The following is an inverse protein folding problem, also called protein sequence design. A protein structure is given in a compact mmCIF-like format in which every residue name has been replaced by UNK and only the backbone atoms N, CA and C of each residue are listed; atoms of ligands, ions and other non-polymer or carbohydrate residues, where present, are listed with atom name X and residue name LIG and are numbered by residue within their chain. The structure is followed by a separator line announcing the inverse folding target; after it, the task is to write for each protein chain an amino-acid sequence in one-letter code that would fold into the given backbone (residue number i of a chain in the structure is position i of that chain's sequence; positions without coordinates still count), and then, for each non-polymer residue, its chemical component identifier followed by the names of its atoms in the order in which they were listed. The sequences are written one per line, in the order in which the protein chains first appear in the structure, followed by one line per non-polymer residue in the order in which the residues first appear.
data_IF_773280868106
#
_entry.id   IF_773280868106
#
_cell.length_a   1.000
_cell.length_b   1.000
_cell.length_c   1.000
_cell.angle_alpha   90.00
_cell.angle_beta   90.00
_cell.angle_gamma   90.00
#
_symmetry.space_group_name_H-M   'P 1'
#
loop_
_entity.id
_entity.type
_entity.pdbx_description
1 polymer ?
#
# COMPACT_ATOMS: atom_id res chain seq x y z
N UNK A 1 14.48 28.26 19.12
CA UNK A 1 13.65 27.95 18.57
C UNK A 1 12.85 28.24 17.31
N UNK A 2 12.84 29.81 17.37
CA UNK A 2 12.15 30.21 15.95
C UNK A 2 13.34 30.19 14.82
N UNK A 3 14.85 29.76 14.70
CA UNK A 3 15.72 29.38 13.80
C UNK A 3 15.30 27.91 13.40
N UNK A 4 14.96 27.00 14.44
CA UNK A 4 14.88 25.52 14.06
C UNK A 4 13.53 25.37 13.46
N UNK A 5 12.23 25.63 13.67
CA UNK A 5 11.34 25.60 12.99
C UNK A 5 11.70 26.41 11.63
N UNK A 6 11.98 27.41 11.37
CA UNK A 6 12.05 27.93 10.44
C UNK A 6 13.17 26.52 9.15
N UNK A 7 13.71 26.75 9.70
CA UNK A 7 14.75 25.17 9.17
C UNK A 7 14.18 24.31 9.10
N UNK A 8 13.19 23.67 9.68
CA UNK A 8 11.93 22.50 9.32
C UNK A 8 11.08 22.48 8.29
N UNK A 9 11.12 23.84 8.23
CA UNK A 9 9.79 24.81 6.88
C UNK A 9 10.62 24.39 5.61
N UNK A 10 11.66 25.31 5.78
CA UNK A 10 12.61 24.92 4.45
C UNK A 10 13.03 23.42 4.11
N UNK A 11 13.25 22.50 5.19
CA UNK A 11 13.91 20.91 4.50
C UNK A 11 12.64 20.77 3.87
N UNK A 12 11.13 20.78 4.67
CA UNK A 12 10.07 20.45 4.14
C UNK A 12 9.49 20.99 2.58
N UNK A 13 9.62 22.08 2.79
CA UNK A 13 9.42 22.82 1.43
C UNK A 13 10.24 22.36 0.18
N UNK A 14 11.74 22.25 0.42
CA UNK A 14 12.75 21.72 -0.13
C UNK A 14 12.20 19.83 -0.78
N UNK A 15 11.80 18.99 0.33
CA UNK A 15 11.56 17.65 -0.12
C UNK A 15 9.99 18.02 -1.25
N UNK A 16 9.22 18.72 -0.57
CA UNK A 16 7.94 18.89 -1.77
C UNK A 16 8.36 19.56 -3.08
N UNK A 17 9.36 20.03 -3.28
CA UNK A 17 10.12 20.47 -4.51
C UNK A 17 10.61 19.81 -5.16
N UNK A 18 11.26 18.60 -4.43
CA UNK A 18 11.96 17.49 -5.02
C UNK A 18 11.12 16.36 -6.10
N UNK A 19 9.66 16.71 -5.27
CA UNK A 19 8.69 15.50 -5.77
C UNK A 19 8.40 15.69 -7.38
N UNK A 20 8.70 16.90 -7.73
CA UNK A 20 8.58 17.64 -9.09
C UNK A 20 9.63 16.25 -9.81
N UNK A 21 10.62 16.33 -10.01
CA UNK A 21 11.51 14.98 -10.14
C UNK A 21 10.91 13.36 -10.45
N UNK A 22 10.19 13.48 -9.33
CA UNK A 22 9.38 12.15 -9.25
C UNK A 22 7.95 12.14 -10.13
N UNK A 23 7.56 13.08 -10.85
CA UNK A 23 6.12 13.32 -11.58
C UNK A 23 5.94 12.14 -12.37
N UNK A 24 6.96 11.16 -13.25
CA UNK A 24 6.98 10.63 -14.37
C UNK A 24 6.58 9.06 -13.10
N UNK A 25 7.30 9.05 -12.53
CA UNK A 25 6.92 7.83 -11.28
C UNK A 25 5.89 7.84 -10.99
N UNK A 26 5.07 8.95 -10.20
CA UNK A 26 4.35 9.05 -9.94
C UNK A 26 2.65 8.98 -11.02
N UNK A 27 3.27 9.45 -12.03
CA UNK A 27 1.97 9.29 -12.75
C UNK A 27 1.82 7.56 -13.35
N UNK A 28 2.96 7.19 -13.70
CA UNK A 28 3.16 5.88 -13.84
C UNK A 28 2.35 4.60 -12.58
N UNK A 29 2.73 5.01 -11.11
CA UNK A 29 1.80 4.29 -10.58
C UNK A 29 0.66 4.40 -9.84
N UNK A 30 0.11 5.81 -10.82
CA UNK A 30 -1.35 6.29 -10.72
C UNK A 30 -1.79 5.54 -12.16
N UNK A 31 -1.05 5.38 -12.82
CA UNK A 31 -1.27 4.45 -14.27
C UNK A 31 -1.49 2.62 -14.34
N UNK A 32 -0.69 2.39 -13.15
CA UNK A 32 -1.22 1.16 -12.64
C UNK A 32 -2.52 0.69 -11.69
N UNK A 33 -2.36 1.82 -10.78
CA UNK A 33 -3.80 1.61 -9.87
C UNK A 33 -5.11 1.91 -10.55
N UNK A 34 -5.20 2.46 -11.39
CA UNK A 34 -6.49 2.91 -12.48
C UNK A 34 -6.51 1.48 -13.46
N UNK A 35 -5.49 1.08 -13.64
CA UNK A 35 -5.64 -0.16 -14.56
C UNK A 35 -6.14 -1.23 -13.86
N UNK A 36 -5.40 -1.73 -12.62
CA UNK A 36 -5.78 -2.95 -11.59
C UNK A 36 -7.58 -2.56 -11.51
N UNK A 37 -7.90 -1.15 -10.58
CA UNK A 37 -8.96 -1.03 -10.21
C UNK A 37 -10.07 -1.48 -11.70
N UNK A 38 -9.31 -0.83 -12.30
CA UNK A 38 -10.75 -1.16 -13.68
C UNK A 38 -10.87 -2.62 -14.78
N UNK A 39 -9.80 -3.35 -13.50
CA UNK A 39 -10.12 -5.17 -14.29
C UNK A 39 -10.41 -5.52 -12.85
N UNK A 40 -11.36 -4.85 -12.25
CA UNK A 40 -11.66 -5.67 -10.91
C UNK A 40 -10.59 -5.72 -9.68
N UNK A 41 -9.41 -5.56 -9.50
CA UNK A 41 -8.35 -5.26 -8.63
C UNK A 41 -8.82 -4.70 -7.06
N UNK A 42 -8.50 -5.27 -5.99
CA UNK A 42 -8.10 -4.21 -5.12
C UNK A 42 -7.16 -4.12 -4.81
N UNK A 43 -6.69 -3.03 -4.11
CA UNK A 43 -5.42 -2.19 -3.72
C UNK A 43 -5.66 -2.19 -2.03
N UNK A 44 -4.44 -3.53 -1.98
CA UNK A 44 -4.23 -3.60 -0.25
C UNK A 44 -2.91 -2.92 0.18
N UNK A 45 -3.22 -2.21 0.95
CA UNK A 45 -2.41 -0.72 1.94
C UNK A 45 -1.67 -1.51 3.14
N UNK A 46 -0.14 -1.41 3.42
CA UNK A 46 0.52 -1.75 4.67
C UNK A 46 1.22 -0.70 4.52
N UNK A 47 1.90 -0.37 5.99
CA UNK A 47 2.81 0.45 6.51
C UNK A 47 3.25 0.17 7.70
N UNK A 48 4.16 0.54 8.67
CA UNK A 48 4.27 0.13 10.21
C UNK A 48 4.32 2.06 10.99
N UNK A 49 3.86 1.81 12.15
CA UNK A 49 3.72 3.34 12.84
C UNK A 49 3.31 4.32 11.85
N UNK A 50 3.95 5.60 11.89
CA UNK A 50 3.56 6.75 11.08
C UNK A 50 2.88 6.28 9.31
N UNK A 51 3.42 5.42 8.54
CA UNK A 51 3.42 4.89 7.67
C UNK A 51 2.14 4.38 7.54
N UNK A 52 1.48 3.55 8.71
CA UNK A 52 0.11 3.16 8.83
C UNK A 52 -0.88 3.86 8.65
N UNK A 53 -0.41 4.99 9.33
CA UNK A 53 -1.80 5.63 9.66
C UNK A 53 -1.84 6.46 8.16
N UNK A 54 -0.78 6.67 7.54
CA UNK A 54 -0.75 6.91 5.96
C UNK A 54 -1.65 6.09 5.22
N UNK A 55 -1.40 4.96 5.23
CA UNK A 55 -2.20 3.77 4.93
C UNK A 55 -3.53 3.50 5.34
N UNK A 56 -3.57 3.68 6.08
CA UNK A 56 -5.45 3.93 6.69
C UNK A 56 -6.16 5.60 5.89
N UNK A 57 -5.38 6.87 5.91
CA UNK A 57 -5.34 7.67 4.98
C UNK A 57 -6.16 7.24 3.64
N UNK A 58 -4.74 6.67 2.76
CA UNK A 58 -4.81 6.05 1.69
C UNK A 58 -6.52 5.64 1.10
N UNK A 59 -6.39 4.52 2.14
CA UNK A 59 -7.70 3.83 2.22
C UNK A 59 -9.21 3.96 2.34
N UNK A 60 -9.10 5.29 3.07
CA UNK A 60 -10.49 5.85 3.41
C UNK A 60 -10.82 7.34 2.47
N UNK A 61 -9.59 7.20 2.14
CA UNK A 61 -9.80 8.49 0.78
C UNK A 61 -10.32 7.76 -0.51
N UNK A 62 -9.60 6.29 -0.73
CA UNK A 62 -10.80 5.46 -1.97
C UNK A 62 -11.72 4.69 -2.00
N UNK A 63 -11.94 4.74 -0.43
CA UNK A 63 -13.44 3.98 -0.69
C UNK A 63 -14.32 5.34 0.30
N UNK A 64 -14.06 6.06 0.70
CA UNK A 64 -14.57 7.21 0.98
C UNK A 64 -15.17 8.20 -0.46
N UNK A 65 -14.24 8.85 -0.23
CA UNK A 65 -13.88 10.26 -0.91
C UNK A 65 -12.91 11.05 -1.34
N UNK A 66 -11.86 11.60 -2.32
CA UNK A 66 -11.17 12.73 -1.97
C UNK A 66 -11.74 13.19 -3.44
N UNK A 67 -12.25 14.76 -2.32
CA UNK A 67 -13.07 16.25 -2.98
C UNK A 67 -14.27 15.81 -3.66
N UNK A 68 -14.29 15.46 -5.06
CA UNK A 68 -15.41 15.46 -5.74
C UNK A 68 -16.67 14.01 -4.78
N UNK A 69 -17.54 14.15 -5.25
CA UNK A 69 -18.07 12.74 -5.05
C UNK A 69 -18.19 11.79 -6.05
N UNK A 70 -17.72 10.38 -5.78
CA UNK A 70 -17.36 9.23 -6.90
C UNK A 70 -17.92 8.12 -6.17
N UNK A 71 -18.26 7.11 -7.15
CA UNK A 71 -17.81 6.12 -6.85
C UNK A 71 -17.36 5.31 -5.73
N UNK A 72 -17.45 4.46 -4.90
CA UNK A 72 -16.48 3.99 -3.79
C UNK A 72 -15.61 3.17 -4.74
N UNK A 73 -13.58 3.29 -4.22
CA UNK A 73 -12.91 1.96 -4.90
C UNK A 73 -12.31 0.88 -3.65
N UNK A 74 -12.23 -0.11 -4.55
CA UNK A 74 -11.74 -0.81 -3.57
C UNK A 74 -10.58 -0.90 -2.95
N UNK A 75 -10.36 -0.58 -1.72
CA UNK A 75 -9.35 -0.73 -0.87
C UNK A 75 -9.45 -1.07 0.56
N UNK A 76 -8.40 -1.66 0.68
CA UNK A 76 -7.92 -2.51 2.15
C UNK A 76 -6.79 -2.30 3.15
N UNK A 77 -7.15 -1.55 4.10
CA UNK A 77 -5.67 -1.56 5.16
C UNK A 77 -5.48 -2.50 5.71
N UNK A 78 -4.35 -2.83 5.43
CA UNK A 78 -4.15 -4.28 6.12
C UNK A 78 -3.54 -3.94 7.67
N UNK A 79 -3.49 -2.65 8.04
CA UNK A 79 -3.12 -2.43 9.47
C UNK A 79 -4.44 -1.45 10.61
N UNK A 80 -5.30 -1.84 9.87
CA UNK A 80 -6.63 -1.43 10.36
C UNK A 80 -7.31 -2.33 11.40
N UNK A 81 -7.21 -3.65 11.31
CA UNK A 81 -7.81 -4.73 11.83
C UNK A 81 -6.93 -4.95 12.73
N UNK A 82 -6.78 -5.09 14.42
CA UNK A 82 -6.22 -4.60 15.47
C UNK A 82 -5.98 -6.11 16.12
N UNK A 83 -7.20 -7.23 15.47
CA UNK A 83 -7.33 -8.35 16.40
C UNK A 83 -6.59 -9.10 15.36
N UNK A 84 -6.98 -8.93 13.94
CA UNK A 84 -6.13 -9.85 12.97
C UNK A 84 -4.95 -9.25 13.13
N UNK A 85 -3.92 -8.39 13.76
CA UNK A 85 -2.39 -8.06 13.24
C UNK A 85 -2.28 -8.65 14.84
N UNK A 86 -3.13 -8.96 16.15
CA UNK A 86 -2.50 -9.22 17.14
C UNK A 86 -2.73 -10.74 17.34
N UNK A 87 -3.45 -10.95 16.65
CA UNK A 87 -3.46 -12.82 16.47
C UNK A 87 -2.21 -13.84 15.68
N UNK A 88 -2.26 -12.87 14.62
CA UNK A 88 -0.84 -13.20 13.88
C UNK A 88 0.40 -13.16 14.05
N UNK A 89 0.22 -11.82 15.07
CA UNK A 89 1.50 -11.56 15.69
C UNK A 89 1.95 -12.97 16.80
N UNK A 90 0.83 -12.92 17.03
CA UNK A 90 0.98 -13.72 18.65
C UNK A 90 1.82 -15.31 18.04
N UNK A 91 0.75 -15.59 16.56
CA UNK A 91 0.49 -17.05 16.79
C UNK A 91 2.17 -17.53 15.57
N UNK A 92 2.35 -16.68 14.73
CA UNK A 92 2.96 -17.06 13.38
C UNK A 92 4.22 -15.73 13.71
N UNK A 93 4.49 -14.43 14.61
CA UNK A 93 5.34 -13.69 14.67
C UNK A 93 4.79 -12.50 13.67
N UNK A 94 5.76 -11.19 13.94
CA UNK A 94 5.35 -10.13 13.70
C UNK A 94 5.51 -9.68 11.91
N UNK A 95 6.62 -10.72 11.56
CA UNK A 95 7.36 -10.47 10.25
C UNK A 95 5.75 -11.00 9.00
N UNK A 96 4.43 -12.02 9.91
CA UNK A 96 3.58 -12.52 8.92
C UNK A 96 2.35 -11.26 9.18
N UNK A 97 2.18 -10.50 9.86
CA UNK A 97 0.98 -9.79 10.07
C UNK A 97 0.57 -9.29 8.84
N UNK A 98 1.43 -9.23 7.52
CA UNK A 98 0.36 -8.48 6.45
C UNK A 98 0.37 -9.75 5.32
N UNK A 99 1.22 -10.79 5.31
CA UNK A 99 1.51 -11.96 4.36
C UNK A 99 0.27 -12.24 4.54
N UNK A 100 -0.25 -12.99 5.71
CA UNK A 100 -1.40 -13.70 6.06
C UNK A 100 -2.47 -13.13 5.89
N UNK A 101 -2.92 -11.57 6.20
CA UNK A 101 -3.79 -11.07 5.50
C UNK A 101 -3.79 -10.95 3.46
N UNK A 102 -2.64 -10.62 2.92
CA UNK A 102 -2.92 -10.65 2.10
C UNK A 102 -3.06 -12.38 1.45
N UNK A 103 -2.94 -13.01 1.56
CA UNK A 103 -3.10 -14.92 1.17
C UNK A 103 -4.40 -15.13 1.50
N UNK A 104 -4.87 -14.36 2.24
CA UNK A 104 -6.93 -14.52 3.00
C UNK A 104 -7.42 -13.09 1.81
N UNK A 105 -6.79 -12.31 1.49
CA UNK A 105 -7.37 -11.18 0.90
C UNK A 105 -7.42 -11.22 -0.94
N UNK A 106 -6.64 -11.73 -1.20
CA UNK A 106 -5.95 -12.26 -2.44
C UNK A 106 -6.65 -12.73 -3.46
N UNK A 107 -7.18 -11.87 -4.53
CA UNK A 107 -8.44 -12.60 -5.30
C UNK A 107 -7.59 -13.09 -6.63
N UNK A 108 -8.11 -14.33 -7.03
CA UNK A 108 -7.99 -15.33 -8.12
C UNK A 108 -8.80 -15.29 -9.04
N UNK A 109 -8.69 -15.40 -10.12
CA UNK A 109 -9.72 -15.27 -11.14
C UNK A 109 -8.56 -16.78 -11.84
N UNK A 110 -9.84 -17.79 -11.91
CA UNK A 110 -8.79 -18.75 -13.27
C UNK A 110 -9.78 -18.61 -14.28
N UNK A 111 -8.89 -18.76 -15.42
CA UNK A 111 -9.47 -18.84 -16.85
C UNK A 111 -9.18 -19.95 -17.68
N UNK A 112 -10.30 -20.49 -18.26
CA UNK A 112 -10.51 -21.80 -18.55
C UNK A 112 -9.06 -22.60 -18.85
N UNK A 113 -9.25 -23.82 -18.06
CA UNK A 113 -8.74 -25.09 -18.37
C UNK A 113 -7.03 -25.30 -18.28
N UNK A 114 -6.50 -23.97 -18.24
CA UNK A 114 -4.64 -23.28 -18.16
C UNK A 114 -5.11 -23.16 -16.69
N UNK A 115 -3.66 -23.72 -16.15
CA UNK A 115 -3.42 -23.12 -14.68
C UNK A 115 -3.09 -21.07 -14.59
N UNK A 116 -3.43 -20.52 -15.01
CA UNK A 116 -3.31 -19.04 -15.74
C UNK A 116 -3.77 -18.63 -14.14
N UNK A 117 -3.64 -18.32 -13.05
CA UNK A 117 -4.24 -17.17 -12.13
C UNK A 117 -3.84 -15.92 -12.30
N UNK A 118 -4.73 -15.35 -12.71
CA UNK A 118 -4.90 -13.69 -12.82
C UNK A 118 -4.80 -13.07 -11.93
N UNK A 119 -4.26 -12.02 -11.32
CA UNK A 119 -4.69 -11.42 -9.63
C UNK A 119 -4.53 -9.92 -10.33
N UNK A 120 -5.57 -9.31 -10.11
CA UNK A 120 -5.68 -8.12 -10.33
C UNK A 120 -5.25 -6.95 -9.20
N UNK A 121 -5.06 -7.87 -8.06
CA UNK A 121 -4.86 -7.05 -7.17
C UNK A 121 -3.38 -6.25 -6.80
N UNK A 122 -3.26 -5.13 -6.06
CA UNK A 122 -2.11 -4.45 -5.97
C UNK A 122 -1.63 -4.31 -4.44
N UNK A 123 -0.63 -4.89 -3.93
CA UNK A 123 0.19 -4.10 -2.86
C UNK A 123 0.89 -2.90 -2.76
N UNK A 124 0.24 -1.68 -1.98
CA UNK A 124 1.07 -0.63 -1.96
C UNK A 124 1.93 -0.20 -0.69
N UNK A 125 2.50 -0.27 -0.17
CA UNK A 125 3.43 -0.02 1.09
C UNK A 125 4.11 1.42 1.21
N UNK A 126 4.05 1.59 2.52
CA UNK A 126 5.06 3.10 2.96
C UNK A 126 5.67 2.46 3.53
N UNK A 127 7.38 2.59 3.49
CA UNK A 127 8.15 2.50 4.77
C UNK A 127 9.06 2.99 4.54
N UNK A 128 9.21 3.74 5.33
CA UNK A 128 10.63 5.34 5.61
C UNK A 128 11.80 4.83 5.40
N UNK A 129 12.05 3.45 6.35
CA UNK A 129 13.72 3.08 5.98
C UNK A 129 13.34 2.05 5.12
N UNK A 130 12.57 1.08 4.07
CA UNK A 130 12.86 0.38 2.85
C UNK A 130 13.41 -0.60 3.61
N UNK A 131 13.36 -0.98 4.50
CA UNK A 131 13.92 -2.72 5.33
C UNK A 131 13.18 -3.22 6.82
N UNK A 132 12.00 -2.75 6.31
CA UNK A 132 10.65 -3.66 7.70
C UNK A 132 10.92 -5.30 7.42
N UNK A 133 11.11 -5.73 8.23
CA UNK A 133 11.02 -7.13 7.84
C UNK A 133 9.47 -8.09 7.19
N UNK A 134 8.17 -7.31 8.23
CA UNK A 134 6.86 -7.61 7.95
C UNK A 134 6.70 -7.09 6.46
N UNK A 135 6.98 -5.64 6.10
CA UNK A 135 6.71 -5.13 4.49
C UNK A 135 7.57 -6.08 3.38
N UNK A 136 9.25 -6.41 3.65
CA UNK A 136 9.50 -7.48 3.03
C UNK A 136 9.06 -8.82 2.88
N UNK A 137 8.84 -9.24 3.63
CA UNK A 137 7.82 -10.57 3.99
C UNK A 137 6.23 -10.53 3.00
N UNK A 138 5.68 -9.46 3.17
CA UNK A 138 4.50 -8.99 2.49
C UNK A 138 4.65 -8.58 1.09
N UNK A 139 5.88 -7.81 0.57
CA UNK A 139 6.41 -8.00 -0.91
C UNK A 139 6.35 -9.14 -1.74
N UNK A 140 7.26 -9.83 -0.77
CA UNK A 140 7.76 -10.98 -1.24
C UNK A 140 6.60 -12.52 -1.57
N UNK A 141 6.00 -12.37 -0.32
CA UNK A 141 4.23 -12.95 -0.70
C UNK A 141 3.52 -12.58 -1.97
N UNK A 142 3.43 -10.97 -1.90
CA UNK A 142 2.41 -10.54 -3.45
C UNK A 142 2.65 -10.96 -4.47
N UNK A 143 4.26 -10.77 -4.78
CA UNK A 143 4.94 -11.46 -5.82
C UNK A 143 4.84 -12.53 -6.25
N UNK A 144 4.64 -13.34 -5.53
CA UNK A 144 4.74 -14.90 -5.51
C UNK A 144 2.84 -15.25 -5.94
N UNK A 145 2.15 -14.45 -5.42
CA UNK A 145 1.02 -14.65 -5.72
C UNK A 145 0.53 -13.52 -7.01
N UNK A 146 1.37 -13.14 -7.70
CA UNK A 146 1.08 -12.31 -8.98
C UNK A 146 0.57 -10.69 -8.84
N UNK A 147 0.54 -9.86 -7.64
CA UNK A 147 0.14 -9.14 -7.25
C UNK A 147 1.05 -7.61 -8.07
N UNK A 148 0.55 -6.61 -8.63
CA UNK A 148 1.27 -5.82 -8.76
C UNK A 148 1.62 -4.95 -7.20
N UNK A 149 3.02 -4.84 -7.36
CA UNK A 149 3.73 -4.40 -6.09
C UNK A 149 4.55 -3.09 -6.30
N UNK A 150 3.46 -1.97 -5.26
CA UNK A 150 4.03 -0.47 -5.16
C UNK A 150 4.72 0.03 -3.96
N UNK A 151 6.25 0.62 -3.75
CA UNK A 151 7.23 0.65 -2.88
C UNK A 151 6.68 2.67 -2.79
N UNK A 152 6.26 3.15 -1.57
CA UNK A 152 6.30 4.54 -1.76
C UNK A 152 7.73 4.64 0.05
N UNK A 153 8.10 5.18 -0.44
CA UNK A 153 10.44 4.81 0.36
C UNK A 153 10.65 5.96 0.73
N UNK A 154 11.01 6.22 1.75
CA UNK A 154 11.53 7.21 2.43
C UNK A 154 13.58 6.93 2.28
#
# INVERSE_FOLDING_TARGET
MNTLISQRLDDAAAVIEALREATDDIATITSVLIDRISTGGTIMVAGNGGSSAQAMHLCEELTGRYRDTRPALPAICLCSDAAAMTCIANDFGWEQVFKRQIEAHASFTIEDDEETTLCNDVLLVFSTSGNSANINVALECANELGLATIGLLG
#
